data_IF_263751627255
#
_entry.id   IF_263751627255
#
_cell.length_a   1.000
_cell.length_b   1.000
_cell.length_c   1.000
_cell.angle_alpha   90.00
_cell.angle_beta   90.00
_cell.angle_gamma   90.00
#
_symmetry.space_group_name_H-M   'P 1'
#
loop_
_entity.id
_entity.type
_entity.pdbx_description
1 polymer ?
#
# COMPACT_ATOMS: atom_id res chain seq x y z
N UNK A 1 2.29 -30.07 4.67
CA UNK A 1 3.47 -29.50 3.86
C UNK A 1 3.91 -27.87 4.99
N UNK A 2 5.29 -28.04 6.05
CA UNK A 2 4.94 -26.82 6.63
C UNK A 2 6.37 -25.77 6.36
N UNK A 3 5.69 -24.54 5.30
CA UNK A 3 6.96 -24.04 4.98
C UNK A 3 7.15 -23.26 5.63
N UNK A 4 8.38 -22.77 6.36
CA UNK A 4 8.94 -21.64 7.48
C UNK A 4 9.45 -20.29 6.55
N UNK A 5 8.73 -20.15 6.49
CA UNK A 5 9.58 -18.78 5.49
C UNK A 5 9.89 -18.07 6.37
N UNK A 6 12.02 -17.91 6.18
CA UNK A 6 12.30 -16.69 7.17
C UNK A 6 12.74 -16.15 6.64
N UNK A 7 12.59 -14.78 7.16
CA UNK A 7 12.86 -13.25 6.76
C UNK A 7 13.90 -13.13 7.37
N UNK A 8 15.34 -13.39 7.03
CA UNK A 8 16.28 -12.45 7.87
C UNK A 8 16.78 -11.35 7.47
N UNK A 9 16.85 -10.61 7.76
CA UNK A 9 17.45 -8.93 7.79
C UNK A 9 18.51 -8.96 8.73
N UNK A 10 19.04 -9.70 8.77
CA UNK A 10 20.37 -9.62 9.73
C UNK A 10 21.30 -9.24 8.99
N UNK A 11 21.65 -9.42 7.52
CA UNK A 11 23.23 -9.19 7.23
C UNK A 11 23.35 -8.37 6.21
N UNK A 12 22.62 -6.73 6.23
CA UNK A 12 23.79 -6.00 5.66
C UNK A 12 24.20 -5.01 6.45
N UNK A 13 25.25 -5.36 6.92
CA UNK A 13 26.30 -4.28 7.47
C UNK A 13 27.59 -4.83 6.50
N UNK A 14 27.96 -4.17 5.95
CA UNK A 14 29.28 -3.91 5.12
C UNK A 14 29.95 -2.99 5.81
N UNK A 15 30.95 -3.82 6.81
CA UNK A 15 32.20 -3.44 7.44
C UNK A 15 33.07 -2.73 6.37
N UNK A 16 32.68 -0.95 6.65
CA UNK A 16 34.10 -0.40 5.68
C UNK A 16 34.67 0.62 6.74
N UNK A 17 35.56 -0.06 7.12
CA UNK A 17 36.85 0.69 7.33
C UNK A 17 37.35 2.20 7.29
N UNK A 18 37.17 2.88 8.51
CA UNK A 18 37.88 4.05 8.19
C UNK A 18 36.96 5.52 7.44
N UNK A 19 36.69 6.13 8.43
CA UNK A 19 36.51 7.38 8.31
C UNK A 19 34.97 7.78 8.55
N UNK A 20 35.03 9.12 9.40
CA UNK A 20 34.39 10.10 10.12
C UNK A 20 34.04 11.07 8.55
N UNK A 21 32.99 10.64 7.89
CA UNK A 21 32.65 11.68 7.40
C UNK A 21 30.85 11.55 7.21
N UNK A 22 29.97 12.94 7.68
CA UNK A 22 28.30 13.54 7.83
C UNK A 22 27.95 11.86 6.86
N UNK A 23 27.16 11.16 7.61
CA UNK A 23 26.41 10.39 7.04
C UNK A 23 25.08 11.36 6.64
N UNK A 24 25.04 12.10 5.90
CA UNK A 24 23.87 12.85 5.09
C UNK A 24 23.23 11.11 4.63
N UNK A 25 21.42 11.10 4.91
CA UNK A 25 20.78 9.79 4.51
C UNK A 25 21.26 9.87 3.21
N UNK A 26 21.69 9.02 2.73
CA UNK A 26 22.03 7.48 1.27
C UNK A 26 20.91 7.38 0.25
N UNK A 27 19.57 7.40 1.40
CA UNK A 27 18.47 6.86 0.73
C UNK A 27 17.84 7.92 0.16
N UNK A 28 17.77 9.23 0.21
CA UNK A 28 17.41 10.14 -0.31
C UNK A 28 17.95 10.88 -1.09
N UNK A 29 19.24 10.67 -1.13
CA UNK A 29 19.82 11.30 -2.48
C UNK A 29 20.03 9.93 -3.96
N UNK A 30 19.47 8.69 -3.71
CA UNK A 30 19.13 7.86 -4.70
C UNK A 30 17.66 8.27 -5.81
N UNK A 31 17.10 9.68 -5.28
CA UNK A 31 15.69 9.82 -5.63
C UNK A 31 16.34 11.07 -6.61
N UNK A 32 17.18 11.71 -6.38
CA UNK A 32 17.63 13.21 -6.70
C UNK A 32 18.29 13.16 -7.99
N UNK A 33 19.52 12.28 -8.44
CA UNK A 33 20.33 12.04 -9.33
C UNK A 33 19.79 11.37 -10.55
N UNK A 34 19.00 10.75 -10.81
CA UNK A 34 18.31 9.52 -12.16
C UNK A 34 17.34 10.63 -13.13
N UNK A 35 17.23 12.06 -12.68
CA UNK A 35 16.37 12.60 -14.07
C UNK A 35 16.89 13.30 -15.47
N UNK A 36 18.40 11.97 -16.00
CA UNK A 36 19.20 12.77 -16.71
C UNK A 36 19.12 11.72 -18.08
N UNK A 37 18.20 11.98 -19.32
CA UNK A 37 18.48 11.41 -20.69
C UNK A 37 18.80 9.44 -20.82
N UNK A 38 17.76 8.97 -20.86
CA UNK A 38 17.97 8.24 -21.97
C UNK A 38 16.99 7.45 -22.61
N UNK A 39 15.47 7.94 -23.25
CA UNK A 39 14.41 7.05 -23.69
C UNK A 39 15.51 6.30 -24.57
N UNK A 40 15.10 4.48 -24.08
CA UNK A 40 15.12 2.77 -24.70
C UNK A 40 16.30 2.27 -24.03
N UNK A 41 15.42 1.46 -23.17
CA UNK A 41 15.94 0.39 -22.84
C UNK A 41 15.03 -0.20 -21.59
N UNK A 42 13.79 -0.78 -21.47
CA UNK A 42 13.09 -1.31 -20.61
C UNK A 42 13.23 -2.85 -20.30
N UNK A 43 12.78 -2.75 -18.85
CA UNK A 43 13.34 -4.23 -18.03
C UNK A 43 14.63 -4.28 -16.91
N UNK A 44 15.78 -3.47 -18.02
CA UNK A 44 17.21 -3.85 -16.92
C UNK A 44 17.31 -3.13 -15.73
N UNK A 45 16.63 -1.77 -15.59
CA UNK A 45 17.09 -0.93 -14.44
C UNK A 45 15.74 -0.88 -13.36
N UNK A 46 14.21 -1.68 -14.05
CA UNK A 46 13.28 -1.27 -12.41
C UNK A 46 13.81 -2.05 -11.92
N UNK A 47 14.45 -3.47 -11.82
CA UNK A 47 14.60 -4.36 -9.78
C UNK A 47 15.30 -4.01 -9.56
N UNK A 48 16.18 -2.55 -9.57
CA UNK A 48 16.84 -1.86 -8.65
C UNK A 48 16.67 -1.42 -7.26
N UNK A 49 15.14 -0.69 -7.46
CA UNK A 49 14.29 0.10 -6.94
C UNK A 49 13.01 -0.99 -5.89
N UNK A 50 12.95 -1.81 -5.91
CA UNK A 50 12.51 -2.47 -5.22
C UNK A 50 13.49 -3.96 -4.52
N UNK A 51 14.10 -3.43 -4.00
CA UNK A 51 15.09 -4.05 -3.09
C UNK A 51 14.89 -5.15 -3.12
N UNK A 52 15.49 -6.09 -3.94
CA UNK A 52 15.45 -7.63 -3.87
C UNK A 52 14.47 -8.17 -3.57
N UNK A 53 13.33 -7.83 -3.42
CA UNK A 53 12.09 -9.19 -3.47
C UNK A 53 12.43 -9.64 -4.65
N UNK A 54 13.24 -10.83 -4.22
CA UNK A 54 13.83 -11.40 -5.44
C UNK A 54 13.28 -12.13 -6.30
N UNK A 55 14.14 -12.16 -7.55
CA UNK A 55 13.46 -13.04 -8.39
C UNK A 55 13.34 -14.18 -8.10
N UNK A 56 13.96 -15.01 -7.19
CA UNK A 56 14.29 -16.26 -6.73
C UNK A 56 12.69 -16.24 -5.81
N UNK A 57 12.03 -15.06 -5.20
CA UNK A 57 10.53 -15.10 -4.46
C UNK A 57 9.57 -15.18 -5.55
N UNK A 58 9.66 -14.76 -6.69
CA UNK A 58 9.04 -14.95 -8.07
C UNK A 58 9.04 -16.51 -8.15
N UNK A 59 10.12 -16.94 -8.04
CA UNK A 59 10.29 -18.54 -8.89
C UNK A 59 9.79 -19.37 -7.98
N UNK A 60 10.08 -19.29 -6.52
CA UNK A 60 9.48 -20.07 -5.42
C UNK A 60 7.86 -19.96 -5.45
N UNK A 61 7.41 -18.80 -5.62
CA UNK A 61 5.72 -18.47 -5.81
C UNK A 61 5.47 -19.06 -7.17
N UNK A 62 5.98 -18.81 -8.39
CA UNK A 62 5.79 -20.22 -9.68
C UNK A 62 5.47 -21.30 -9.22
N UNK A 63 6.80 -21.56 -8.58
CA UNK A 63 6.54 -23.19 -8.65
C UNK A 63 5.26 -23.47 -7.60
N UNK A 64 4.94 -22.93 -6.37
CA UNK A 64 4.12 -23.03 -5.49
C UNK A 64 2.66 -23.07 -5.99
N UNK A 65 2.56 -22.01 -6.80
CA UNK A 65 1.22 -21.71 -7.73
C UNK A 65 0.52 -22.86 -8.82
N UNK A 66 2.06 -23.72 -9.39
CA UNK A 66 1.44 -24.59 -10.27
C UNK A 66 0.82 -25.46 -9.55
N UNK A 67 0.60 -26.11 -7.92
CA UNK A 67 0.25 -26.55 -7.25
C UNK A 67 -1.02 -26.24 -7.28
N UNK A 68 -2.06 -25.73 -8.09
CA UNK A 68 -3.58 -25.44 -8.63
C UNK A 68 -3.72 -24.53 -7.91
N UNK A 69 -3.02 -23.25 -6.74
CA UNK A 69 -3.19 -22.15 -6.27
C UNK A 69 -3.87 -21.07 -7.20
N UNK A 70 -4.48 -20.16 -6.71
CA UNK A 70 -4.61 -18.89 -7.14
C UNK A 70 -4.49 -17.77 -6.65
N UNK A 71 -3.74 -17.24 -6.94
CA UNK A 71 -3.63 -15.44 -6.13
C UNK A 71 -4.08 -14.24 -6.33
N UNK A 72 -4.56 -13.68 -5.62
CA UNK A 72 -4.98 -12.22 -5.46
C UNK A 72 -3.99 -11.03 -5.50
N UNK A 73 -3.74 -10.37 -7.00
CA UNK A 73 -2.74 -9.97 -6.58
C UNK A 73 -3.26 -8.03 -6.08
N UNK A 74 -2.04 -7.28 -5.13
CA UNK A 74 -2.77 -6.39 -4.92
C UNK A 74 -1.89 -5.07 -5.88
N UNK A 75 -2.07 -3.96 -6.14
CA UNK A 75 -1.67 -2.69 -6.66
C UNK A 75 -1.70 -1.77 -5.60
N UNK A 76 -1.20 -0.51 -5.47
CA UNK A 76 -1.00 0.33 -4.52
C UNK A 76 -1.63 1.66 -5.07
N UNK A 77 -2.54 2.00 -4.02
CA UNK A 77 -2.73 3.16 -5.05
C UNK A 77 -2.55 4.43 -3.83
N UNK A 78 -2.03 5.23 -3.70
CA UNK A 78 -1.45 6.63 -2.75
C UNK A 78 -1.46 7.75 -3.44
N UNK A 79 -0.69 9.12 -2.77
CA UNK A 79 -0.83 10.60 -3.09
C UNK A 79 0.17 10.48 -4.29
N UNK A 80 1.14 9.66 -4.60
CA UNK A 80 1.88 9.54 -5.61
C UNK A 80 1.71 9.07 -7.14
N UNK A 81 1.40 9.38 -8.28
CA UNK A 81 0.42 8.88 -9.57
C UNK A 81 2.28 7.92 -10.05
N UNK A 82 3.62 8.09 -10.25
CA UNK A 82 4.41 8.32 -10.50
C UNK A 82 4.78 6.77 -9.90
N UNK A 83 4.64 7.01 -8.54
CA UNK A 83 4.81 5.47 -7.66
C UNK A 83 4.05 4.72 -7.97
N UNK A 84 2.61 5.00 -8.06
CA UNK A 84 1.41 3.81 -8.26
C UNK A 84 1.78 3.33 -9.60
N UNK A 85 1.95 4.06 -10.57
CA UNK A 85 1.97 3.30 -12.26
C UNK A 85 3.55 2.74 -12.10
N UNK A 86 4.89 3.26 -11.63
CA UNK A 86 5.26 2.13 -11.41
C UNK A 86 5.30 0.89 -10.69
N UNK A 87 4.31 0.84 -9.24
CA UNK A 87 3.93 -0.53 -8.67
C UNK A 87 3.33 -1.24 -9.95
N UNK A 88 2.00 -0.39 -10.58
CA UNK A 88 1.48 -1.42 -11.71
C UNK A 88 1.80 -2.00 -12.85
N UNK A 89 3.18 -1.44 -13.20
CA UNK A 89 3.95 -1.87 -13.96
C UNK A 89 4.64 -3.59 -13.15
N UNK A 90 5.11 -3.06 -12.29
CA UNK A 90 5.87 -4.34 -11.75
C UNK A 90 4.70 -5.66 -11.51
N UNK A 91 3.43 -4.97 -11.12
CA UNK A 91 2.17 -6.25 -10.84
C UNK A 91 2.16 -6.76 -12.18
N UNK A 92 1.99 -6.37 -13.08
CA UNK A 92 1.93 -6.39 -14.91
C UNK A 92 2.67 -8.01 -15.01
N UNK A 93 3.85 -7.59 -14.83
CA UNK A 93 5.34 -8.34 -15.07
C UNK A 93 5.01 -9.97 -14.01
N UNK A 94 4.95 -9.41 -12.64
CA UNK A 94 4.87 -10.67 -11.97
C UNK A 94 3.55 -11.60 -12.28
N UNK A 95 2.40 -10.72 -12.73
CA UNK A 95 1.40 -11.33 -13.25
C UNK A 95 1.26 -12.26 -14.27
N UNK A 96 2.00 -12.02 -15.77
CA UNK A 96 2.75 -12.47 -16.39
C UNK A 96 3.32 -13.17 -16.16
N UNK A 97 4.46 -13.11 -15.42
CA UNK A 97 5.17 -14.23 -14.81
C UNK A 97 4.66 -15.19 -14.43
N UNK A 98 3.85 -15.45 -13.77
CA UNK A 98 3.02 -16.25 -13.03
C UNK A 98 1.77 -17.05 -13.51
N UNK A 99 1.08 -16.82 -14.72
CA UNK A 99 0.17 -17.24 -15.60
C UNK A 99 -1.42 -16.82 -15.41
N UNK A 100 -1.81 -16.38 -16.17
CA UNK A 100 -3.58 -16.15 -15.91
C UNK A 100 -4.06 -17.17 -15.23
N UNK A 101 -4.22 -18.41 -15.80
CA UNK A 101 -4.43 -19.88 -15.08
C UNK A 101 -4.06 -19.96 -13.45
N UNK A 102 -3.34 -18.80 -12.74
CA UNK A 102 -3.07 -18.78 -11.79
C UNK A 102 -3.71 -17.23 -10.96
N UNK A 103 -4.07 -16.63 -12.01
CA UNK A 103 -5.04 -15.44 -10.93
C UNK A 103 -6.28 -15.10 -10.65
N UNK A 104 -6.42 -15.17 -9.36
CA UNK A 104 -8.10 -15.08 -8.73
C UNK A 104 -8.44 -13.98 -9.47
N UNK A 105 -7.78 -12.66 -9.12
CA UNK A 105 -8.36 -11.33 -8.80
C UNK A 105 -7.04 -10.52 -8.81
N UNK A 106 -7.39 -9.14 -9.23
CA UNK A 106 -6.72 -7.80 -9.08
C UNK A 106 -7.65 -6.69 -8.25
N UNK A 107 -6.96 -6.48 -6.65
CA UNK A 107 -6.87 -5.91 -5.87
C UNK A 107 -6.32 -4.33 -6.28
N UNK A 108 -7.27 -3.09 -6.65
CA UNK A 108 -6.79 -2.28 -6.80
C UNK A 108 -6.96 -1.17 -5.46
N UNK A 109 -5.94 -0.68 -4.89
CA UNK A 109 -5.64 -0.49 -3.39
C UNK A 109 -6.13 -0.77 -2.34
N UNK A 110 -5.77 -0.95 -1.20
CA UNK A 110 -6.03 -1.49 0.08
C UNK A 110 -6.10 -0.43 1.28
N UNK A 111 -7.38 -0.59 1.75
CA UNK A 111 -7.93 0.53 3.27
C UNK A 111 -7.66 1.75 2.42
N UNK A 112 -8.06 2.11 1.30
CA UNK A 112 -7.98 3.77 0.57
C UNK A 112 -8.68 4.75 0.96
N UNK A 113 -10.04 4.53 1.84
CA UNK A 113 -10.74 5.10 2.64
C UNK A 113 -10.07 5.62 4.12
N UNK A 114 -8.99 4.67 4.24
CA UNK A 114 -8.04 5.05 5.76
C UNK A 114 -7.86 5.99 5.56
N UNK A 115 -7.28 6.56 4.78
CA UNK A 115 -5.99 7.69 4.12
C UNK A 115 -6.04 9.10 5.03
N UNK A 116 -7.56 9.32 5.06
CA UNK A 116 -7.61 10.80 6.09
C UNK A 116 -7.62 10.27 7.01
N UNK A 117 -7.30 8.92 8.03
CA UNK A 117 -7.35 8.95 9.31
C UNK A 117 -5.40 9.33 9.58
N UNK A 118 -4.59 8.67 8.79
CA UNK A 118 -3.24 8.92 8.57
C UNK A 118 -2.73 9.69 8.50
N UNK A 119 -3.62 10.98 8.12
CA UNK A 119 -2.95 12.60 8.44
C UNK A 119 -2.85 12.54 10.02
N UNK A 120 -3.99 12.64 10.31
CA UNK A 120 -4.15 12.79 12.37
C UNK A 120 -3.17 12.33 12.67
N UNK A 121 -2.51 11.39 12.75
CA UNK A 121 -1.23 10.73 13.91
C UNK A 121 -0.42 11.50 13.29
N UNK A 122 -0.03 11.84 12.10
CA UNK A 122 1.42 12.49 11.73
C UNK A 122 1.30 13.58 12.27
N UNK A 123 0.72 14.71 12.52
CA UNK A 123 0.58 16.20 12.74
C UNK A 123 0.71 15.95 14.43
N UNK A 124 -0.04 15.27 15.05
CA UNK A 124 0.10 14.60 16.43
C UNK A 124 1.31 14.49 17.25
N UNK A 125 2.01 13.27 16.57
CA UNK A 125 3.40 12.97 16.84
C UNK A 125 4.67 13.95 16.39
N UNK A 126 4.05 14.75 15.21
CA UNK A 126 5.23 15.24 14.85
C UNK A 126 5.14 17.31 15.50
N UNK A 127 4.03 16.98 15.71
CA UNK A 127 4.15 18.21 17.29
C UNK A 127 4.71 17.92 18.57
N UNK A 128 4.15 16.33 19.21
CA UNK A 128 4.73 15.88 20.61
C UNK A 128 6.33 15.99 19.87
N UNK A 129 7.17 15.50 19.46
CA UNK A 129 8.32 15.62 18.89
C UNK A 129 9.07 16.49 18.88
N UNK A 130 8.95 17.62 18.12
CA UNK A 130 8.80 18.89 17.95
C UNK A 130 9.50 19.71 19.33
N UNK A 131 8.85 19.14 20.40
CA UNK A 131 8.50 19.84 21.89
C UNK A 131 9.87 18.63 22.61
N UNK A 132 10.23 18.04 22.20
CA UNK A 132 11.08 16.91 22.61
C UNK A 132 12.42 17.44 22.30
N UNK A 133 12.33 17.50 20.62
CA UNK A 133 13.71 17.88 20.07
C UNK A 133 14.18 19.00 20.48
N UNK A 134 13.13 20.25 20.78
CA UNK A 134 13.56 21.81 21.19
C UNK A 134 14.24 21.10 22.67
N UNK A 135 13.84 20.40 23.49
CA UNK A 135 14.40 19.95 24.53
C UNK A 135 15.67 19.46 25.08
N UNK A 136 15.98 18.31 23.94
CA UNK A 136 17.11 17.37 24.47
C UNK A 136 18.22 17.57 22.74
N UNK A 137 17.74 18.76 22.55
CA UNK A 137 19.65 19.33 21.28
C UNK A 137 20.17 18.73 20.70
N UNK A 138 20.17 16.97 20.76
CA UNK A 138 20.92 15.84 20.19
C UNK A 138 19.79 15.00 19.19
N UNK A 139 20.01 14.72 18.07
CA UNK A 139 18.91 13.73 17.23
C UNK A 139 18.24 14.60 16.23
N UNK A 140 18.72 15.20 15.40
CA UNK A 140 18.02 15.96 14.62
C UNK A 140 17.86 15.10 13.44
N UNK A 141 19.07 14.78 13.08
CA UNK A 141 19.19 14.43 11.64
C UNK A 141 18.07 13.23 11.29
N UNK A 142 18.51 12.06 12.36
CA UNK A 142 17.02 10.67 11.57
C UNK A 142 16.12 10.38 12.09
N UNK A 143 15.62 11.33 12.97
CA UNK A 143 14.12 11.87 13.62
C UNK A 143 13.51 12.88 12.14
N UNK A 144 14.18 13.83 11.59
CA UNK A 144 13.68 14.71 10.15
C UNK A 144 13.47 13.43 9.59
N UNK A 145 14.21 12.38 9.57
CA UNK A 145 14.35 11.17 7.60
C UNK A 145 12.79 10.64 8.52
N UNK A 146 12.31 10.26 9.57
CA UNK A 146 11.36 9.28 9.41
C UNK A 146 10.30 10.25 9.89
N UNK A 147 10.25 11.81 10.34
CA UNK A 147 9.12 12.94 10.35
C UNK A 147 8.63 13.01 8.81
N UNK A 148 9.68 12.96 7.93
CA UNK A 148 9.81 13.20 6.67
C UNK A 148 8.62 12.05 5.74
N UNK A 149 8.52 10.98 6.26
CA UNK A 149 7.56 10.17 5.86
C UNK A 149 6.34 10.31 5.86
N UNK A 150 5.53 10.69 4.61
CA UNK A 150 4.33 11.04 4.76
C UNK A 150 3.57 12.19 5.62
N UNK A 151 4.01 13.31 4.95
CA UNK A 151 2.97 14.40 4.95
C UNK A 151 2.07 14.41 3.85
N UNK A 152 0.57 13.62 4.25
CA UNK A 152 -0.34 13.35 3.47
C UNK A 152 -0.98 14.86 3.33
N UNK A 153 -1.14 15.79 1.75
CA UNK A 153 -1.48 16.91 1.81
C UNK A 153 -3.23 16.34 1.93
N UNK A 154 -4.02 17.51 2.24
CA UNK A 154 -5.10 18.07 1.77
C UNK A 154 -5.70 17.61 0.41
N UNK A 155 -5.12 18.05 -0.50
CA UNK A 155 -5.45 17.79 -1.96
C UNK A 155 -5.17 16.17 -1.99
N UNK A 156 -4.16 15.79 -1.60
CA UNK A 156 -4.47 14.34 -1.81
C UNK A 156 -5.36 13.80 -1.36
N UNK A 157 -5.81 13.81 -0.16
CA UNK A 157 -6.88 13.10 0.87
C UNK A 157 -8.23 13.64 -0.14
N UNK A 158 -8.52 14.74 -0.37
CA UNK A 158 -9.61 14.96 -1.28
C UNK A 158 -9.76 14.63 -2.76
N UNK A 159 -8.44 14.60 -3.26
CA UNK A 159 -8.72 14.09 -4.66
C UNK A 159 -8.85 12.61 -4.71
N UNK A 160 -8.45 12.22 -3.93
CA UNK A 160 -8.42 10.09 -3.67
C UNK A 160 -10.17 10.01 -4.24
N UNK A 161 -10.48 10.57 -3.47
CA UNK A 161 -12.29 10.37 -3.86
C UNK A 161 -13.01 11.51 -4.34
N UNK A 162 -12.87 12.62 -3.83
CA UNK A 162 -13.55 13.70 -4.48
C UNK A 162 -13.47 14.20 -5.76
N UNK A 163 -12.08 14.06 -5.94
CA UNK A 163 -11.12 14.36 -6.85
C UNK A 163 -11.12 13.43 -8.16
N UNK A 164 -12.14 12.29 -7.81
CA UNK A 164 -11.97 10.81 -8.87
C UNK A 164 -10.64 10.29 -8.78
N UNK A 165 -9.68 10.80 -8.29
CA UNK A 165 -8.30 9.95 -8.58
C UNK A 165 -8.24 8.56 -8.68
N UNK A 166 -9.11 8.06 -7.29
CA UNK A 166 -8.62 6.31 -7.05
C UNK A 166 -9.81 5.58 -8.39
N UNK A 167 -11.00 6.13 -8.57
CA UNK A 167 -12.04 5.62 -9.84
C UNK A 167 -11.34 5.82 -11.09
N UNK A 168 -10.71 7.22 -11.24
CA UNK A 168 -9.75 7.16 -12.32
C UNK A 168 -8.49 6.04 -12.70
N UNK A 169 -7.57 5.53 -11.40
CA UNK A 169 -6.95 4.60 -11.24
C UNK A 169 -7.72 3.20 -11.42
N UNK A 170 -8.90 2.78 -11.37
CA UNK A 170 -9.38 1.60 -11.23
C UNK A 170 -9.74 1.45 -12.40
N UNK A 171 -10.17 2.65 -13.30
CA UNK A 171 -10.77 2.46 -14.61
C UNK A 171 -9.39 2.04 -15.40
N UNK A 172 -8.26 3.00 -15.51
CA UNK A 172 -7.33 2.61 -16.03
C UNK A 172 -6.38 1.16 -15.68
N UNK A 173 -6.19 0.93 -14.17
CA UNK A 173 -6.03 -0.54 -14.39
C UNK A 173 -6.63 -1.26 -15.15
N UNK A 174 -8.41 -1.45 -15.32
CA UNK A 174 -9.01 -1.98 -15.59
C UNK A 174 -8.91 -2.37 -17.01
N UNK A 175 -8.93 -1.10 -18.14
CA UNK A 175 -8.52 -1.42 -19.35
C UNK A 175 -6.94 -1.41 -19.75
N UNK A 176 -6.17 -1.35 -19.14
CA UNK A 176 -4.73 -1.64 -19.50
C UNK A 176 -4.72 -3.21 -19.39
N UNK A 177 -5.12 -3.92 -17.91
CA UNK A 177 -5.37 -4.99 -18.17
C UNK A 177 -5.96 -6.17 -19.02
N UNK A 178 -7.23 -5.58 -19.76
CA UNK A 178 -7.82 -6.04 -20.85
C UNK A 178 -6.95 -5.36 -22.23
N UNK A 179 -5.94 -4.76 -22.44
CA UNK A 179 -5.77 -4.19 -23.59
C UNK A 179 -3.95 -4.32 -23.76
N UNK A 180 -3.26 -4.64 -22.81
CA UNK A 180 -2.17 -5.17 -22.74
C UNK A 180 -1.71 -6.18 -22.24
N UNK A 181 -2.62 -6.89 -21.79
CA UNK A 181 -2.14 -8.77 -21.19
C UNK A 181 -3.57 -9.51 -21.60
N UNK A 182 -3.03 -10.16 -23.05
CA UNK A 182 -4.11 -11.20 -23.67
C UNK A 182 -4.70 -11.89 -22.66
N UNK A 183 -5.62 -12.27 -22.57
CA UNK A 183 -6.53 -12.94 -21.87
C UNK A 183 -7.16 -12.82 -20.58
N UNK A 184 -6.54 -11.78 -20.07
CA UNK A 184 -6.74 -11.10 -18.71
C UNK A 184 -8.02 -9.81 -18.39
N UNK A 185 -8.95 -9.71 -19.72
CA UNK A 185 -10.06 -8.75 -19.80
C UNK A 185 -10.97 -9.74 -18.68
N UNK A 186 -11.24 -10.69 -18.07
CA UNK A 186 -12.70 -11.43 -17.56
C UNK A 186 -11.94 -11.29 -16.01
N UNK A 187 -10.12 -11.10 -15.81
CA UNK A 187 -9.66 -11.07 -14.41
C UNK A 187 -10.72 -10.29 -13.71
N UNK A 188 -11.48 -10.44 -12.33
CA UNK A 188 -12.25 -9.95 -11.30
C UNK A 188 -11.06 -9.11 -10.77
N UNK A 189 -12.08 -7.87 -10.79
CA UNK A 189 -11.39 -6.62 -10.22
C UNK A 189 -11.93 -6.79 -9.02
N UNK A 190 -11.06 -5.74 -7.80
CA UNK A 190 -11.91 -5.60 -6.21
C UNK A 190 -11.15 -4.69 -5.54
N UNK A 191 -10.85 -3.81 -4.54
CA UNK A 191 -10.97 -3.18 -3.80
C UNK A 191 -10.63 -3.82 -2.66
N UNK A 192 -9.67 -3.56 -1.46
CA UNK A 192 -9.47 -4.10 -0.16
C UNK A 192 -10.35 -3.33 0.50
N UNK A 193 -11.22 -3.15 1.19
CA UNK A 193 -11.87 -2.06 1.92
C UNK A 193 -11.46 -2.40 3.55
N UNK A 194 -11.79 -1.30 4.44
CA UNK A 194 -11.21 -2.14 6.06
C UNK A 194 -12.99 -1.75 6.53
N UNK A 195 -13.18 -2.53 7.34
CA UNK A 195 -14.15 -2.36 8.44
C UNK A 195 -14.89 -1.12 8.30
N UNK A 196 -14.18 0.06 8.30
CA UNK A 196 -14.87 1.15 8.51
C UNK A 196 -15.92 1.51 7.89
N UNK A 197 -16.22 1.28 6.32
CA UNK A 197 -16.74 1.45 5.31
C UNK A 197 -18.37 1.03 6.11
N UNK A 198 -18.23 -0.28 7.11
CA UNK A 198 -19.94 -0.61 7.43
C UNK A 198 -20.26 0.54 8.57
N UNK A 199 -19.73 1.53 8.92
CA UNK A 199 -20.56 2.24 9.27
C UNK A 199 -21.26 3.51 9.34
N UNK A 200 -22.04 3.41 8.06
CA UNK A 200 -23.06 4.05 7.36
C UNK A 200 -23.96 3.06 6.93
N UNK A 201 -25.16 3.68 6.63
CA UNK A 201 -26.36 3.21 5.40
C UNK A 201 -26.81 3.04 4.18
N UNK A 202 -26.17 2.36 3.30
CA UNK A 202 -25.32 1.17 3.78
C UNK A 202 -23.92 0.96 4.11
N UNK A 203 -23.24 2.13 3.19
CA UNK A 203 -22.22 2.52 3.41
C UNK A 203 -21.33 4.02 4.03
N UNK A 204 -20.39 3.94 4.69
CA UNK A 204 -19.77 5.79 4.57
C UNK A 204 -19.50 6.63 3.25
N UNK A 205 -19.91 7.69 3.76
CA UNK A 205 -20.33 8.65 2.56
C UNK A 205 -20.06 9.82 2.67
N UNK A 206 -18.91 10.11 3.56
CA UNK A 206 -18.58 11.31 3.75
C UNK A 206 -17.60 12.16 2.67
N UNK A 207 -17.34 13.28 2.68
CA UNK A 207 -16.35 14.16 2.29
C UNK A 207 -15.79 13.41 2.10
N UNK A 208 -14.03 12.33 2.89
CA UNK A 208 -13.33 12.07 2.52
C UNK A 208 -13.07 10.92 1.95
N UNK A 209 -14.38 10.11 2.26
CA UNK A 209 -14.15 8.74 1.65
C UNK A 209 -15.34 8.07 0.73
N UNK A 210 -16.47 9.23 0.68
CA UNK A 210 -17.17 8.99 -0.68
C UNK A 210 -17.46 7.47 -0.90
N UNK A 211 -17.50 6.50 0.41
CA UNK A 211 -17.65 4.53 -0.56
C UNK A 211 -18.57 4.47 -1.39
N UNK A 212 -19.30 4.80 -0.99
CA UNK A 212 -21.36 4.82 -1.46
C UNK A 212 -21.35 5.34 -3.01
N UNK A 213 -21.09 6.62 -3.10
CA UNK A 213 -20.61 6.50 -3.97
C UNK A 213 -20.03 6.04 -5.25
N UNK A 214 -18.46 5.64 -5.11
CA UNK A 214 -17.41 4.93 -6.00
C UNK A 214 -18.01 3.31 -5.62
N UNK A 215 -18.57 3.00 -4.79
CA UNK A 215 -19.43 1.61 -4.60
C UNK A 215 -20.25 1.40 -5.92
N UNK A 216 -21.51 2.32 -5.86
CA UNK A 216 -22.66 2.64 -6.81
C UNK A 216 -22.00 2.49 -8.40
N UNK A 217 -20.64 3.55 -8.24
CA UNK A 217 -19.93 3.45 -9.44
C UNK A 217 -19.55 3.18 -10.22
N UNK A 218 -19.02 1.64 -9.45
CA UNK A 218 -18.32 0.55 -10.22
C UNK A 218 -18.67 -0.49 -10.10
N UNK A 219 -20.00 -0.53 -9.30
CA UNK A 219 -20.82 -1.81 -9.95
C UNK A 219 -22.21 -1.70 -11.10
N UNK A 220 -22.05 0.06 -11.10
CA UNK A 220 -22.44 -0.21 -12.68
C UNK A 220 -21.46 -0.56 -13.99
N UNK A 221 -20.24 -0.09 -13.93
CA UNK A 221 -19.38 -0.21 -15.20
C UNK A 221 -19.00 -1.78 -14.77
N UNK A 222 -18.88 -2.23 -13.56
CA UNK A 222 -17.87 -3.51 -13.83
C UNK A 222 -18.79 -4.75 -13.55
N UNK A 223 -20.20 -4.44 -12.93
CA UNK A 223 -20.98 -5.52 -12.76
C UNK A 223 -20.38 -6.34 -11.97
N UNK A 224 -20.86 -7.72 -12.99
CA UNK A 224 -20.34 -9.30 -12.48
C UNK A 224 -18.85 -9.35 -12.41
N UNK A 225 -18.11 -8.58 -12.95
CA UNK A 225 -16.42 -8.22 -13.35
C UNK A 225 -16.09 -7.78 -11.47
N UNK A 226 -16.62 -6.98 -10.69
CA UNK A 226 -16.19 -6.75 -9.55
C UNK A 226 -16.48 -7.39 -8.47
N UNK A 227 -15.86 -7.90 -7.58
CA UNK A 227 -16.00 -8.70 -6.27
C UNK A 227 -15.58 -7.76 -5.68
N UNK A 228 -16.67 -7.62 -4.40
CA UNK A 228 -16.66 -7.03 -3.17
C UNK A 228 -15.69 -7.60 -2.22
N UNK A 229 -14.75 -6.82 -1.43
CA UNK A 229 -13.41 -7.35 -0.64
C UNK A 229 -13.63 -6.07 0.94
N UNK A 230 -13.23 -7.24 1.92
CA UNK A 230 -13.65 -6.23 3.10
C UNK A 230 -12.26 -6.80 4.19
N UNK A 231 -11.33 -5.92 4.47
CA UNK A 231 -10.54 -6.45 5.95
C UNK A 231 -11.77 -6.42 7.13
N UNK A 232 -11.99 -7.37 7.50
CA UNK A 232 -12.59 -7.79 9.15
C UNK A 232 -12.28 -7.41 10.23
N UNK A 233 -11.60 -6.46 10.97
CA UNK A 233 -10.66 -6.80 11.72
C UNK A 233 -11.87 -7.01 13.22
N UNK A 234 -11.10 -8.71 13.84
CA UNK A 234 -11.89 -8.71 14.97
C UNK A 234 -12.08 -7.69 16.49
N UNK A 235 -11.14 -6.77 15.91
CA UNK A 235 -10.17 -6.04 16.98
C UNK A 235 -11.04 -5.08 17.80
N UNK A 236 -12.24 -4.51 16.80
CA UNK A 236 -13.52 -4.13 17.11
C UNK A 236 -14.58 -4.56 17.80
N UNK A 237 -14.60 -5.96 17.75
CA UNK A 237 -15.67 -6.40 18.74
C UNK A 237 -15.51 -6.55 20.26
N UNK A 238 -16.61 -5.40 21.52
CA UNK A 238 -15.92 -5.46 22.34
C UNK A 238 -16.56 -6.88 23.19
N UNK A 239 -16.03 -7.93 22.50
CA UNK A 239 -16.58 -9.35 23.01
C UNK A 239 -15.01 -9.93 22.98
N UNK A 240 -14.31 -9.47 21.71
CA UNK A 240 -13.19 -10.35 21.51
C UNK A 240 -12.20 -9.72 22.39
N UNK A 241 -11.96 -10.54 23.61
CA UNK A 241 -10.99 -10.05 24.39
C UNK A 241 -9.46 -10.75 24.10
N UNK A 242 -8.49 -10.12 23.45
CA UNK A 242 -7.37 -10.61 23.25
C UNK A 242 -6.80 -10.82 24.36
N UNK A 243 -6.51 -12.33 24.39
CA UNK A 243 -5.30 -13.03 25.81
C UNK A 243 -5.31 -12.19 26.98
N UNK A 244 -5.97 -12.82 27.86
CA UNK A 244 -6.48 -12.11 29.81
C UNK A 244 -5.45 -11.60 29.83
N UNK A 245 -3.95 -12.70 29.92
CA UNK A 245 -2.69 -12.29 30.18
C UNK A 245 -2.29 -11.13 29.68
N UNK A 246 -2.52 -10.42 28.68
CA UNK A 246 -1.63 -8.92 28.20
C UNK A 246 -3.31 -8.21 27.75
N UNK A 247 -3.77 -7.67 28.77
CA UNK A 247 -4.87 -6.75 28.42
C UNK A 247 -4.29 -4.94 28.52
N UNK A 248 -3.81 -5.08 27.18
CA UNK A 248 -3.35 -3.87 27.15
C UNK A 248 -3.84 -3.41 25.71
N UNK A 249 -5.66 -3.27 25.76
CA UNK A 249 -6.59 -2.62 25.61
C UNK A 249 -6.43 -1.58 26.27
N UNK A 250 -6.10 -0.51 25.24
CA UNK A 250 -6.65 1.34 25.69
C UNK A 250 -7.98 1.43 25.94
N UNK A 251 -8.17 1.43 26.97
CA UNK A 251 -9.49 2.13 27.72
C UNK A 251 -9.51 3.31 27.32
N UNK A 252 -10.35 4.20 26.29
CA UNK A 252 -10.77 5.00 25.95
C UNK A 252 -10.59 5.78 23.90
N UNK A 253 -10.68 4.49 23.36
CA UNK A 253 -10.52 4.62 21.95
C UNK A 253 -11.62 4.80 21.42
N UNK A 254 -13.05 5.00 22.44
CA UNK A 254 -14.88 4.63 21.55
C UNK A 254 -15.37 6.30 22.80
N UNK A 255 -16.05 6.96 22.17
CA UNK A 255 -16.58 7.91 23.26
C UNK A 255 -17.92 6.59 23.14
N UNK A 256 -18.09 6.99 24.97
CA UNK A 256 -19.41 6.30 24.53
C UNK A 256 -20.82 6.45 24.10
N UNK A 257 -21.50 5.85 23.30
CA UNK A 257 -22.48 6.06 22.11
C UNK A 257 -23.47 5.33 23.20
N UNK A 258 -23.94 6.47 23.86
CA UNK A 258 -25.05 6.14 24.72
C UNK A 258 -26.22 6.40 23.79
#
# INVERSE_FOLDING_TARGET
MKIKVNFDYSHVHGQSEGGVRNSECFLCKAWDRTSGNSFLGPVKHAHKMLGVASQSAWIELRKFVRQNVKVLYGTLISCNETADDMDWLYVKELMMFIGREHVMALAIGNEVELLHTQKKLVTAAAAALATIVVSLGVLRNEIACKLRRKNISDKCVNDIFEGGYFYTKVMHRANDLAAAMPGFSDVKLTTVMGGFILGGEPFVNTREARVLDFFTKINADFGRRWAWSFNTYPYFDPHIFMDPARSGMVKGAWPEVG
#
